data_IF_110275740327
#
_entry.id   IF_110275740327
#
_cell.length_a   1.000
_cell.length_b   1.000
_cell.length_c   1.000
_cell.angle_alpha   90.00
_cell.angle_beta   90.00
_cell.angle_gamma   90.00
#
_symmetry.space_group_name_H-M   'P 1'
#
loop_
_entity.id
_entity.type
_entity.pdbx_description
1 polymer ?
#
# COMPACT_ATOMS: atom_id res chain seq x y z
N UNK A 1 -13.25 -14.77 -2.27
CA UNK A 1 -13.46 -13.14 -2.57
C UNK A 1 -12.89 -12.53 -2.76
N UNK A 2 -12.53 -11.72 -3.43
CA UNK A 2 -11.31 -10.81 -3.92
C UNK A 2 -11.07 -10.11 -2.88
N UNK A 3 -9.33 -10.16 -3.13
CA UNK A 3 -8.43 -9.51 -2.01
C UNK A 3 -8.12 -8.44 -3.01
N UNK A 4 -8.69 -6.67 -2.67
CA UNK A 4 -8.12 -6.10 -3.39
C UNK A 4 -6.49 -5.11 -3.17
N UNK A 5 -5.88 -5.12 -4.19
CA UNK A 5 -4.30 -4.70 -3.43
C UNK A 5 -4.31 -3.18 -3.73
N UNK A 6 -3.57 -2.80 -2.87
CA UNK A 6 -3.90 -0.77 -2.43
C UNK A 6 -2.21 -0.95 -2.42
N UNK A 7 -1.95 -0.02 -3.23
CA UNK A 7 -0.44 0.68 -3.17
C UNK A 7 -0.88 2.05 -2.14
N UNK A 8 0.53 2.06 -1.09
CA UNK A 8 0.08 3.51 -0.60
C UNK A 8 1.61 3.55 -0.71
N UNK A 9 1.65 5.06 -1.48
CA UNK A 9 3.37 5.87 -1.62
C UNK A 9 2.98 6.75 0.05
N UNK A 10 4.15 6.48 0.18
CA UNK A 10 4.70 7.40 1.66
C UNK A 10 6.51 8.21 0.78
N UNK A 11 6.04 9.21 0.70
CA UNK A 11 6.74 10.06 0.51
C UNK A 11 8.49 10.22 1.44
N UNK A 12 8.57 9.27 2.32
CA UNK A 12 9.64 9.00 3.35
C UNK A 12 9.27 10.05 4.78
N UNK A 13 7.58 10.10 5.03
CA UNK A 13 7.18 10.49 6.30
C UNK A 13 7.41 8.89 7.51
N UNK A 14 7.05 7.65 6.69
CA UNK A 14 7.34 6.82 7.81
C UNK A 14 5.34 6.58 8.72
N UNK A 15 5.27 7.42 8.59
CA UNK A 15 4.05 7.59 8.95
C UNK A 15 3.03 7.01 9.12
N UNK A 16 2.56 6.09 7.62
CA UNK A 16 1.20 5.29 7.07
C UNK A 16 0.78 4.33 7.54
N UNK A 17 1.60 3.98 8.83
CA UNK A 17 2.07 2.18 9.36
C UNK A 17 0.10 2.08 10.01
N UNK A 18 -0.32 3.03 10.44
CA UNK A 18 -1.53 3.01 10.92
C UNK A 18 -2.85 3.13 9.80
N UNK A 19 -2.77 3.30 8.92
CA UNK A 19 -3.01 3.49 6.92
C UNK A 19 -3.11 2.07 6.61
N UNK A 20 -2.01 1.71 6.75
CA UNK A 20 -1.65 0.44 5.83
C UNK A 20 -2.66 -0.75 6.87
N UNK A 21 -2.45 -0.98 8.55
CA UNK A 21 -3.41 -1.71 8.95
C UNK A 21 -4.70 -1.83 8.97
N UNK A 22 -4.87 -0.42 8.98
CA UNK A 22 -6.57 -0.43 8.69
C UNK A 22 -6.93 -0.98 7.61
N UNK A 23 -6.25 -0.65 6.18
CA UNK A 23 -6.56 -0.92 4.77
C UNK A 23 -6.67 -2.71 5.00
N UNK A 24 -5.55 -3.30 5.41
CA UNK A 24 -5.59 -4.84 5.80
C UNK A 24 -6.26 -5.22 6.45
N UNK A 25 -6.86 -4.24 7.45
CA UNK A 25 -8.68 -5.21 8.62
C UNK A 25 -9.16 -5.08 7.76
N UNK A 26 -9.55 -4.01 6.85
CA UNK A 26 -10.51 -4.18 6.26
C UNK A 26 -10.76 -5.22 4.44
N UNK A 27 -9.55 -6.16 4.75
CA UNK A 27 -9.06 -7.22 4.08
C UNK A 27 -8.74 -7.12 2.72
N UNK A 28 -7.85 -5.55 2.61
CA UNK A 28 -6.67 -5.43 1.56
C UNK A 28 -5.39 -6.39 1.78
N UNK A 29 -5.23 -6.50 0.18
CA UNK A 29 -3.23 -6.77 0.65
C UNK A 29 -2.62 -5.04 0.17
N UNK A 30 -1.69 -4.80 0.95
CA UNK A 30 -1.51 -3.40 0.85
C UNK A 30 0.21 -3.49 0.36
N UNK A 31 0.94 -2.98 -0.41
CA UNK A 31 2.34 -2.45 -1.10
C UNK A 31 2.23 -1.06 -0.14
N UNK A 32 3.50 -1.44 0.04
CA UNK A 32 3.96 0.25 1.01
C UNK A 32 5.18 0.76 -0.10
N UNK A 33 5.40 1.69 -0.58
CA UNK A 33 6.48 1.91 -1.39
C UNK A 33 6.79 3.78 -1.42
N UNK A 34 7.71 3.99 -1.53
CA UNK A 34 7.97 5.54 -1.65
C UNK A 34 8.60 5.68 -3.10
N UNK A 35 8.24 4.82 -4.32
CA UNK A 35 7.81 5.76 -5.69
C UNK A 35 7.02 4.55 -6.52
N UNK A 36 6.57 5.07 -7.80
CA UNK A 36 6.11 4.23 -8.39
C UNK A 36 6.80 3.06 -8.99
N UNK A 37 8.35 2.98 -9.08
CA UNK A 37 8.73 1.48 -9.87
C UNK A 37 8.56 0.59 -8.54
N UNK A 38 8.28 0.74 -6.99
CA UNK A 38 8.71 -0.14 -6.21
C UNK A 38 7.29 -1.08 -6.26
N UNK A 39 6.30 -0.85 -7.25
CA UNK A 39 5.12 -1.28 -7.58
C UNK A 39 4.78 -2.44 -8.64
N UNK A 40 6.05 -2.56 -9.43
CA UNK A 40 5.98 -2.85 -10.36
C UNK A 40 5.99 -2.82 -12.05
N UNK A 41 5.60 -1.36 -11.68
CA UNK A 41 5.42 -0.50 -12.91
C UNK A 41 5.24 -0.98 -13.79
N UNK A 42 4.07 -1.38 -14.19
CA UNK A 42 2.84 -1.86 -15.33
C UNK A 42 1.69 -0.67 -15.71
N UNK A 43 1.55 0.11 -16.23
CA UNK A 43 0.62 0.35 -16.69
C UNK A 43 -0.47 -0.45 -17.44
#
# INVERSE_FOLDING_TARGET
MNQPVVGVLDYGSGNLHSACRALEAAGARVLLGQRWADFGGAA
#
